data_IF_918700121812
#
_entry.id   IF_918700121812
#
_cell.length_a   1.000
_cell.length_b   1.000
_cell.length_c   1.000
_cell.angle_alpha   90.00
_cell.angle_beta   90.00
_cell.angle_gamma   90.00
#
_symmetry.space_group_name_H-M   'P 1'
#
loop_
_entity.id
_entity.type
_entity.pdbx_description
1 polymer ?
#
# COMPACT_ATOMS: atom_id res chain seq x y z
N UNK A 1 -11.05 -3.75 -16.41
CA UNK A 1 -10.12 -3.54 -14.84
C UNK A 1 -11.23 -2.81 -14.27
N UNK A 2 -11.51 -2.54 -12.94
CA UNK A 2 -12.57 -1.52 -12.38
C UNK A 2 -11.84 -0.26 -12.32
N UNK A 3 -12.52 0.64 -12.28
CA UNK A 3 -11.81 2.43 -12.54
C UNK A 3 -13.09 2.78 -11.33
N UNK A 4 -12.22 3.46 -10.62
CA UNK A 4 -13.67 4.54 -9.31
C UNK A 4 -13.04 6.00 -9.44
N UNK A 5 -13.76 6.99 -9.74
CA UNK A 5 -13.78 8.23 -9.02
C UNK A 5 -13.87 8.55 -7.61
N UNK A 6 -12.82 9.19 -7.56
CA UNK A 6 -13.59 10.04 -5.81
C UNK A 6 -14.37 10.64 -5.52
N UNK A 7 -15.27 10.61 -4.72
CA UNK A 7 -16.32 11.23 -4.51
C UNK A 7 -15.92 12.49 -3.48
N UNK A 8 -14.77 12.81 -3.42
CA UNK A 8 -14.30 13.61 -2.65
C UNK A 8 -12.65 14.26 -2.96
N UNK A 9 -11.74 15.00 -2.30
CA UNK A 9 -10.22 15.16 -2.05
C UNK A 9 -9.60 13.63 -2.24
N UNK A 10 -9.98 12.00 -1.78
CA UNK A 10 -10.03 10.93 -2.04
C UNK A 10 -10.70 9.78 -1.69
N UNK A 11 -9.63 8.80 -2.40
CA UNK A 11 -9.79 7.30 -2.61
C UNK A 11 -9.69 6.59 -1.33
N UNK A 12 -10.44 6.13 -0.38
CA UNK A 12 -10.26 4.80 1.05
C UNK A 12 -10.50 3.35 0.24
N UNK A 13 -9.42 2.87 0.61
CA UNK A 13 -9.36 1.11 -0.22
C UNK A 13 -9.00 0.44 0.46
N UNK A 14 -10.03 -0.44 1.11
CA UNK A 14 -9.87 -1.49 2.00
C UNK A 14 -10.89 -2.61 1.23
N UNK A 15 -10.64 -3.81 2.33
CA UNK A 15 -11.64 -4.83 2.77
C UNK A 15 -13.01 -4.60 2.61
N UNK A 16 -13.38 -3.50 3.33
CA UNK A 16 -14.77 -3.17 3.76
C UNK A 16 -14.47 -1.39 4.33
N UNK A 17 -15.90 -0.78 4.07
CA UNK A 17 -16.44 0.63 4.76
C UNK A 17 -15.56 1.75 3.81
N UNK A 18 -14.79 1.46 3.14
CA UNK A 18 -13.91 2.66 2.30
C UNK A 18 -14.83 2.63 0.94
N UNK A 19 -14.45 3.39 -0.42
CA UNK A 19 -15.06 4.00 -1.50
C UNK A 19 -14.75 2.81 -2.35
N UNK A 20 -13.75 1.89 -2.44
CA UNK A 20 -13.47 0.88 -3.04
C UNK A 20 -13.24 -0.64 -2.44
N UNK A 21 -13.61 -1.40 -2.36
CA UNK A 21 -14.19 -2.55 -1.39
C UNK A 21 -13.53 -3.78 -2.29
N UNK A 22 -12.76 -4.46 -1.50
CA UNK A 22 -12.49 -5.85 -2.26
C UNK A 22 -12.95 -6.98 -1.20
N UNK A 23 -14.12 -7.40 -0.75
CA UNK A 23 -14.23 -7.80 0.30
C UNK A 23 -13.82 -9.77 0.97
N UNK A 24 -13.65 -10.12 -0.62
CA UNK A 24 -12.88 -11.45 -0.21
C UNK A 24 -11.32 -11.36 -0.34
N UNK A 25 -10.52 -10.62 -0.28
CA UNK A 25 -9.08 -10.13 -0.13
C UNK A 25 -8.95 -10.34 0.80
N UNK A 26 -8.19 -11.73 1.95
CA UNK A 26 -7.60 -12.15 2.64
C UNK A 26 -6.32 -11.02 3.22
N UNK A 27 -5.84 -10.91 2.35
CA UNK A 27 -4.77 -9.88 2.56
C UNK A 27 -4.74 -8.79 3.08
N UNK A 28 -6.29 -8.35 2.76
CA UNK A 28 -6.38 -7.11 2.42
C UNK A 28 -7.04 -5.92 3.75
N UNK A 29 -6.58 -5.43 4.62
CA UNK A 29 -7.39 -4.95 6.15
C UNK A 29 -8.64 -4.12 5.66
N UNK A 30 -9.46 -4.20 6.56
CA UNK A 30 -10.70 -4.07 6.74
C UNK A 30 -10.85 -1.93 6.14
N UNK A 31 -9.68 -1.56 6.60
CA UNK A 31 -9.50 -0.01 6.33
C UNK A 31 -7.73 0.02 5.54
N UNK A 32 -7.36 -0.54 4.17
CA UNK A 32 -6.05 -0.49 4.37
C UNK A 32 -4.90 0.57 3.36
N UNK A 33 -5.30 1.18 2.87
CA UNK A 33 -4.61 2.74 2.37
C UNK A 33 -6.11 3.78 1.74
N UNK A 34 -5.13 4.88 1.88
CA UNK A 34 -5.76 5.94 1.44
C UNK A 34 -4.95 6.43 0.30
N UNK A 35 -5.70 7.04 -1.32
CA UNK A 35 -5.24 7.73 -1.69
C UNK A 35 -5.88 9.36 -1.79
N UNK A 36 -5.22 10.27 -1.38
CA UNK A 36 -5.42 11.63 -1.58
C UNK A 36 -4.85 12.82 -2.18
N UNK A 37 -5.71 13.62 -2.76
CA UNK A 37 -5.51 14.85 -3.49
C UNK A 37 -4.63 16.03 -2.32
N UNK A 38 -3.73 16.30 -1.97
CA UNK A 38 -3.26 17.62 -1.47
C UNK A 38 -2.30 18.32 -1.75
N UNK A 39 -2.50 19.85 -1.66
CA UNK A 39 -2.03 20.91 -2.16
C UNK A 39 -1.24 20.68 -3.93
N UNK A 40 -1.92 20.09 -4.55
CA UNK A 40 -2.22 19.24 -6.21
C UNK A 40 -0.97 18.26 -6.58
N UNK A 41 -0.81 17.31 -5.40
CA UNK A 41 0.27 16.36 -5.27
C UNK A 41 -0.83 14.77 -4.53
N UNK A 42 -0.84 13.96 -5.29
CA UNK A 42 -1.17 12.32 -4.81
C UNK A 42 -0.78 12.03 -3.79
N UNK A 43 -1.34 11.86 -2.55
CA UNK A 43 -0.42 11.51 -1.06
C UNK A 43 -1.19 9.76 -1.34
N UNK A 44 -0.31 8.85 -1.02
CA UNK A 44 -0.37 7.21 -0.62
C UNK A 44 -0.36 7.00 0.95
N UNK A 45 -1.33 7.26 1.57
CA UNK A 45 -1.13 6.60 2.75
C UNK A 45 -1.46 5.01 3.51
N UNK A 46 -1.01 4.68 3.83
CA UNK A 46 -1.24 3.24 4.84
C UNK A 46 -1.57 3.31 5.60
N UNK A 47 -2.92 2.96 6.14
CA UNK A 47 -4.01 2.92 7.02
C UNK A 47 -3.79 2.05 8.18
N UNK A 48 -2.33 1.86 8.61
CA UNK A 48 -1.60 0.42 9.22
C UNK A 48 -2.42 -0.63 8.87
N UNK A 49 -2.04 -0.84 7.38
CA UNK A 49 -3.02 -2.65 7.21
C UNK A 49 -1.52 -3.44 7.13
N UNK A 50 -2.28 -4.37 7.52
CA UNK A 50 -1.48 -5.96 8.28
C UNK A 50 -0.32 -5.96 7.59
N UNK A 51 -0.78 -6.48 5.82
CA UNK A 51 0.51 -6.96 5.18
C UNK A 51 1.16 -5.58 4.49
N UNK A 52 0.76 -4.32 4.75
CA UNK A 52 1.39 -3.21 4.19
C UNK A 52 0.98 -2.87 2.67
N UNK A 53 1.14 -1.61 2.52
CA UNK A 53 1.17 -0.48 1.03
C UNK A 53 2.07 -0.92 0.50
N UNK A 54 2.22 -1.10 -0.86
CA UNK A 54 3.64 -1.08 -1.40
C UNK A 54 3.62 -0.24 -2.31
N UNK A 55 4.80 0.46 -2.74
CA UNK A 55 5.07 0.93 -4.46
C UNK A 55 6.02 0.35 -5.12
N UNK A 56 5.55 -0.45 -6.19
CA UNK A 56 6.30 -0.84 -7.00
C UNK A 56 7.85 0.12 -7.43
N UNK A 57 9.02 -0.48 -7.26
CA UNK A 57 10.33 -0.30 -8.28
C UNK A 57 10.03 -0.59 -9.46
N UNK A 58 10.59 1.00 -9.98
CA UNK A 58 10.86 0.80 -11.47
C UNK A 58 12.08 1.27 -11.95
N UNK A 59 13.14 1.67 -10.65
CA UNK A 59 14.46 1.65 -11.02
C UNK A 59 15.51 0.85 -9.66
N UNK A 60 16.45 0.76 -9.41
CA UNK A 60 17.55 0.41 -8.60
C UNK A 60 17.21 1.43 -7.61
N UNK A 61 16.88 0.99 -6.03
CA UNK A 61 16.43 1.80 -5.03
C UNK A 61 18.11 0.96 -3.79
N UNK A 62 18.74 1.98 -3.56
CA UNK A 62 19.22 1.67 -1.98
C UNK A 62 18.26 0.78 -1.18
N UNK A 63 18.73 0.16 -0.50
CA UNK A 63 18.17 -0.72 0.77
C UNK A 63 18.50 -0.38 1.80
N UNK A 64 18.18 -0.24 2.88
CA UNK A 64 18.46 0.09 3.93
C UNK A 64 17.86 -1.53 5.10
N UNK A 65 18.97 -1.42 6.22
CA UNK A 65 18.08 -2.42 7.58
C UNK A 65 16.88 -2.45 7.95
N UNK A 66 16.26 -3.19 7.91
CA UNK A 66 14.47 -3.11 8.44
C UNK A 66 13.90 -2.94 7.03
N UNK A 67 14.10 -2.57 6.05
CA UNK A 67 13.28 -2.56 4.69
C UNK A 67 12.37 -4.06 4.21
N UNK A 68 11.58 -3.38 4.26
CA UNK A 68 10.31 -4.69 3.42
C UNK A 68 10.72 -5.13 1.99
N UNK A 69 10.31 -6.31 1.37
CA UNK A 69 10.47 -5.97 0.04
C UNK A 69 9.20 -7.20 -0.76
N UNK A 70 8.69 -6.98 -0.88
CA UNK A 70 7.52 -7.56 -1.98
C UNK A 70 7.81 -8.34 -3.09
N UNK A 71 8.49 -9.53 -3.19
CA UNK A 71 8.80 -10.40 -4.17
C UNK A 71 7.49 -11.38 -4.63
N UNK A 72 7.41 -11.31 -5.76
CA UNK A 72 6.24 -12.32 -6.34
C UNK A 72 4.80 -12.45 -5.07
N UNK A 73 4.98 -13.34 -4.20
CA UNK A 73 3.78 -13.50 -3.23
C UNK A 73 4.55 -13.72 -1.83
N UNK A 74 6.06 -12.94 -2.16
CA UNK A 74 6.64 -13.26 -0.49
C UNK A 74 7.08 -12.07 0.00
N UNK A 75 6.62 -11.65 1.21
CA UNK A 75 7.02 -10.79 1.98
C UNK A 75 8.18 -11.03 2.86
N UNK A 76 9.54 -10.23 2.48
CA UNK A 76 10.62 -10.83 2.85
C UNK A 76 11.18 -9.17 3.91
N UNK A 77 12.29 -9.49 4.92
CA UNK A 77 12.63 -8.27 5.54
C UNK A 77 14.36 -8.39 5.18
N UNK A 78 15.02 -7.12 5.42
CA UNK A 78 16.22 -6.98 5.22
C UNK A 78 16.97 -6.43 6.66
N UNK A 79 17.55 -7.92 7.09
CA UNK A 79 18.43 -7.96 7.98
C UNK A 79 20.19 -7.72 7.66
N UNK A 80 20.77 -6.76 8.48
CA UNK A 80 22.17 -6.29 8.32
C UNK A 80 23.09 -7.11 9.13
N UNK A 81 23.62 -8.23 8.89
CA UNK A 81 24.37 -8.53 10.52
C UNK A 81 25.66 -7.72 10.02
N UNK A 82 26.26 -7.62 11.48
CA UNK A 82 28.15 -8.09 11.39
C UNK A 82 28.10 -9.33 10.65
N UNK A 83 29.44 -9.47 9.65
CA UNK A 83 29.85 -10.71 9.42
C UNK A 83 30.70 -11.25 10.97
#
# INVERSE_FOLDING_TARGET
>A
GMTVCARSAGVQIGREGGDLNFPTDLYMSASHCKVEEAAGKLQLTDLNSRNGTFVRLHAERELSHGDYLFIGKKLLRVEITAA
#
